data_IF_954018248469
#
_entry.id   IF_954018248469
#
_cell.length_a   1.000
_cell.length_b   1.000
_cell.length_c   1.000
_cell.angle_alpha   90.00
_cell.angle_beta   90.00
_cell.angle_gamma   90.00
#
_symmetry.space_group_name_H-M   'P 1'
#
loop_
_entity.id
_entity.type
_entity.pdbx_description
1 polymer ?
#
# COMPACT_ATOMS: atom_id res chain seq x y z
N UNK A 1 12.92 -9.92 -7.05
CA UNK A 1 13.20 -8.06 -6.75
C UNK A 1 11.94 -7.72 -7.17
N UNK A 2 11.18 -6.57 -6.75
CA UNK A 2 9.84 -6.07 -7.51
C UNK A 2 10.04 -4.88 -7.75
N UNK A 3 11.33 -3.90 -7.69
CA UNK A 3 12.39 -2.89 -6.84
C UNK A 3 12.96 -2.14 -8.35
N UNK A 4 12.75 -3.00 -9.73
CA UNK A 4 13.38 -2.74 -10.37
C UNK A 4 12.16 -2.38 -11.75
N UNK A 5 10.66 -2.19 -11.54
CA UNK A 5 10.25 -1.55 -12.63
C UNK A 5 9.58 -0.28 -12.38
N UNK A 6 10.51 0.35 -13.51
CA UNK A 6 9.94 2.03 -13.20
C UNK A 6 8.51 2.07 -14.31
N UNK A 7 7.46 2.80 -13.76
CA UNK A 7 6.57 3.13 -14.82
C UNK A 7 6.70 4.06 -15.43
N UNK A 8 7.70 4.86 -15.10
CA UNK A 8 8.27 6.04 -16.53
C UNK A 8 9.48 5.58 -16.55
N UNK A 9 10.29 6.11 -17.86
CA UNK A 9 11.53 6.55 -17.81
C UNK A 9 11.66 7.43 -18.91
N UNK A 10 12.58 8.35 -18.50
CA UNK A 10 12.81 9.60 -19.01
C UNK A 10 13.15 9.29 -20.52
N UNK A 11 14.03 8.39 -21.27
CA UNK A 11 14.16 8.20 -22.25
C UNK A 11 12.91 7.47 -23.57
N UNK A 12 11.66 7.46 -22.74
CA UNK A 12 10.45 7.64 -23.30
C UNK A 12 10.63 9.23 -24.40
N UNK A 13 10.74 9.86 -24.10
CA UNK A 13 10.81 11.71 -24.21
C UNK A 13 11.51 11.60 -25.16
N UNK A 14 12.70 11.25 -24.94
CA UNK A 14 14.27 11.79 -26.28
C UNK A 14 14.07 12.30 -27.45
N UNK A 15 13.17 11.85 -28.06
CA UNK A 15 12.36 11.92 -29.32
C UNK A 15 12.38 13.29 -29.66
N UNK A 16 11.53 14.14 -28.20
CA UNK A 16 10.94 15.43 -28.42
C UNK A 16 11.80 16.35 -28.45
N UNK A 17 12.01 17.33 -29.51
CA UNK A 17 13.05 18.64 -29.84
C UNK A 17 12.48 20.03 -29.85
N UNK A 18 12.46 20.79 -29.80
CA UNK A 18 12.24 22.23 -30.36
C UNK A 18 11.96 21.94 -31.23
N UNK A 19 12.60 21.01 -32.17
CA UNK A 19 12.16 21.16 -33.93
C UNK A 19 11.09 20.01 -34.04
N UNK A 20 10.83 19.48 -33.38
CA UNK A 20 9.79 17.94 -33.44
C UNK A 20 8.46 18.81 -33.99
N UNK A 21 7.92 18.67 -34.94
CA UNK A 21 6.23 18.90 -35.59
C UNK A 21 5.38 18.77 -34.51
N UNK A 22 4.01 19.49 -34.20
CA UNK A 22 3.14 19.09 -33.50
C UNK A 22 2.47 17.87 -33.11
N UNK A 23 2.28 17.52 -34.47
CA UNK A 23 1.93 16.09 -34.75
C UNK A 23 2.51 15.13 -34.26
N UNK A 24 4.17 14.92 -34.87
CA UNK A 24 5.12 14.21 -34.26
C UNK A 24 5.48 14.30 -32.90
N UNK A 25 4.98 14.95 -31.78
CA UNK A 25 5.40 15.17 -30.59
C UNK A 25 4.24 14.28 -29.84
N UNK A 26 2.62 14.71 -30.74
CA UNK A 26 1.93 14.04 -30.08
C UNK A 26 1.99 12.65 -29.97
N UNK A 27 2.30 12.42 -31.17
CA UNK A 27 2.73 10.75 -31.40
C UNK A 27 3.44 9.80 -30.34
N UNK A 28 4.65 10.70 -30.26
CA UNK A 28 5.82 10.33 -28.78
C UNK A 28 4.98 10.41 -27.58
N UNK A 29 4.25 11.67 -27.14
CA UNK A 29 3.40 11.60 -25.89
C UNK A 29 2.35 10.68 -25.77
N UNK A 30 1.24 10.01 -27.06
CA UNK A 30 1.12 8.81 -26.69
C UNK A 30 1.30 7.50 -26.90
N UNK A 31 2.98 7.28 -27.43
CA UNK A 31 3.40 6.22 -27.54
C UNK A 31 3.78 6.30 -25.91
N UNK A 32 4.43 6.96 -24.83
CA UNK A 32 4.63 7.41 -23.73
C UNK A 32 3.66 6.97 -22.95
N UNK A 33 2.49 7.39 -22.88
CA UNK A 33 0.92 7.37 -22.38
C UNK A 33 0.84 5.80 -22.02
N UNK A 34 1.12 5.29 -23.19
CA UNK A 34 0.98 3.52 -23.97
C UNK A 34 1.70 2.43 -22.76
N UNK A 35 2.68 3.08 -22.82
CA UNK A 35 4.10 2.39 -22.05
C UNK A 35 4.36 2.68 -20.48
N UNK A 36 3.26 3.65 -20.16
CA UNK A 36 2.97 3.75 -18.55
C UNK A 36 1.94 2.80 -18.34
N UNK A 37 1.15 2.73 -19.22
CA UNK A 37 0.10 1.69 -18.74
C UNK A 37 0.57 0.28 -19.04
N UNK A 38 1.32 -0.06 -19.91
CA UNK A 38 1.79 -1.33 -20.33
C UNK A 38 2.80 -1.46 -18.91
N UNK A 39 3.57 -1.03 -18.48
CA UNK A 39 4.67 -0.86 -17.35
C UNK A 39 3.60 -1.06 -16.16
N UNK A 40 2.89 -0.36 -15.97
CA UNK A 40 1.71 -0.45 -14.58
C UNK A 40 1.05 -1.95 -14.28
N UNK A 41 0.71 -2.08 -15.78
CA UNK A 41 0.15 -3.78 -15.74
C UNK A 41 1.19 -5.10 -15.71
N UNK A 42 2.19 -4.92 -16.81
CA UNK A 42 3.65 -5.49 -16.09
C UNK A 42 3.93 -5.26 -14.37
N UNK A 43 3.82 -4.40 -13.55
CA UNK A 43 3.65 -4.16 -12.40
C UNK A 43 2.88 -4.95 -11.35
N UNK A 44 1.44 -4.84 -11.89
CA UNK A 44 0.35 -6.03 -11.50
C UNK A 44 0.64 -7.25 -11.00
N UNK A 45 1.46 -7.65 -12.74
CA UNK A 45 1.40 -9.23 -12.38
C UNK A 45 2.02 -9.95 -11.69
N UNK A 46 3.36 -8.99 -11.63
CA UNK A 46 4.79 -9.16 -11.10
C UNK A 46 3.95 -9.48 -9.35
N UNK A 47 3.52 -8.07 -8.84
CA UNK A 47 3.48 -7.94 -7.70
C UNK A 47 2.00 -9.20 -7.36
N UNK A 48 1.19 -9.81 -7.98
CA UNK A 48 0.31 -10.77 -8.02
C UNK A 48 1.20 -12.28 -8.06
N UNK A 49 2.19 -12.70 -8.73
CA UNK A 49 3.24 -13.64 -9.05
C UNK A 49 3.69 -13.38 -7.36
N UNK A 50 3.77 -12.65 -6.62
CA UNK A 50 5.01 -12.83 -5.45
C UNK A 50 3.89 -12.45 -4.39
N UNK A 51 2.38 -12.43 -4.70
CA UNK A 51 1.33 -12.73 -3.32
C UNK A 51 1.22 -14.08 -3.82
N UNK A 52 1.02 -14.83 -4.84
CA UNK A 52 1.21 -16.01 -4.87
C UNK A 52 2.17 -17.05 -4.36
N UNK A 53 3.11 -16.63 -4.04
CA UNK A 53 4.41 -17.40 -3.57
C UNK A 53 4.18 -17.59 -1.97
N UNK A 54 3.08 -16.67 -1.50
CA UNK A 54 2.78 -16.81 -0.36
C UNK A 54 3.95 -16.30 1.18
N UNK A 55 4.99 -15.73 0.39
CA UNK A 55 6.25 -15.37 0.75
C UNK A 55 6.25 -14.14 1.88
N UNK A 56 6.17 -14.43 3.51
CA UNK A 56 6.26 -13.47 3.96
C UNK A 56 7.35 -12.45 4.19
N UNK A 57 8.60 -13.06 3.65
CA UNK A 57 9.38 -12.18 3.63
C UNK A 57 9.28 -10.95 2.50
N UNK A 58 8.17 -10.66 2.16
CA UNK A 58 8.35 -9.63 0.99
C UNK A 58 7.31 -8.51 1.49
N UNK A 59 6.72 -8.67 2.93
CA UNK A 59 6.01 -7.65 3.46
C UNK A 59 6.59 -6.67 3.73
N UNK A 60 8.15 -6.39 4.36
CA UNK A 60 8.78 -5.21 4.45
C UNK A 60 8.75 -4.33 2.77
N UNK A 61 9.76 -5.32 1.74
CA UNK A 61 9.82 -4.79 0.79
C UNK A 61 8.41 -3.99 0.20
N UNK A 62 7.41 -4.66 0.71
CA UNK A 62 6.29 -4.08 -0.39
C UNK A 62 5.67 -2.74 0.85
N UNK A 63 6.26 -3.02 1.76
CA UNK A 63 6.13 -1.62 2.60
C UNK A 63 6.66 -0.39 2.16
N UNK A 64 7.92 -0.83 2.14
CA UNK A 64 8.90 0.22 1.24
C UNK A 64 8.36 1.00 -0.25
N UNK A 65 8.39 -0.19 -1.15
CA UNK A 65 7.45 0.09 -2.40
C UNK A 65 6.11 1.33 -2.00
N UNK A 66 5.32 0.90 -1.29
CA UNK A 66 4.12 1.73 -0.89
C UNK A 66 4.54 3.06 -0.21
N UNK A 67 5.48 3.18 0.44
CA UNK A 67 5.42 4.25 1.60
C UNK A 67 6.79 5.39 0.96
N UNK A 68 7.82 4.64 0.36
CA UNK A 68 8.81 5.56 -0.35
C UNK A 68 9.40 5.37 -1.64
N UNK A 69 9.50 3.73 -2.31
CA UNK A 69 10.13 4.36 -3.46
C UNK A 69 9.11 4.66 -4.51
N UNK A 70 7.73 4.43 -4.32
CA UNK A 70 6.73 4.51 -5.53
C UNK A 70 6.50 6.19 -5.04
N UNK A 71 5.90 6.67 -4.07
CA UNK A 71 5.98 7.95 -4.17
C UNK A 71 7.21 8.41 -4.70
N UNK A 72 8.81 8.59 -4.32
CA UNK A 72 9.36 8.68 -5.00
C UNK A 72 10.18 8.74 -6.48
N UNK A 73 9.80 7.89 -6.56
CA UNK A 73 9.67 7.46 -8.66
C UNK A 73 9.21 8.12 -9.36
N UNK A 74 7.54 8.31 -8.79
CA UNK A 74 6.23 9.48 -9.27
C UNK A 74 6.57 10.99 -8.66
N UNK A 75 7.94 11.26 -8.09
CA UNK A 75 8.30 12.53 -8.29
C UNK A 75 9.05 13.00 -8.73
N UNK A 76 10.31 11.91 -8.57
CA UNK A 76 11.06 12.15 -10.03
C UNK A 76 10.55 12.09 -11.57
N UNK A 77 9.79 11.39 -11.78
CA UNK A 77 9.06 11.11 -13.01
C UNK A 77 8.26 12.50 -13.20
N UNK A 78 7.59 13.23 -12.48
CA UNK A 78 6.99 14.35 -12.88
C UNK A 78 8.33 15.43 -13.20
N UNK A 79 9.30 15.72 -12.50
CA UNK A 79 10.42 16.27 -12.39
C UNK A 79 11.17 16.24 -14.07
N UNK A 80 11.06 14.82 -14.31
CA UNK A 80 11.95 14.36 -15.57
C UNK A 80 10.75 15.03 -16.73
N UNK A 81 9.05 14.71 -16.78
CA UNK A 81 8.36 15.31 -17.34
C UNK A 81 8.71 16.91 -17.99
N UNK A 82 8.55 17.84 -16.72
CA UNK A 82 8.57 18.83 -16.74
C UNK A 82 9.98 19.73 -17.26
N UNK A 83 11.25 18.97 -16.79
CA UNK A 83 12.29 19.47 -17.32
C UNK A 83 12.32 19.12 -18.96
N UNK A 84 11.57 17.94 -19.65
CA UNK A 84 11.11 18.14 -21.00
C UNK A 84 10.66 19.14 -21.42
N UNK A 85 9.21 19.68 -20.85
CA UNK A 85 8.22 20.59 -20.63
C UNK A 85 9.09 22.17 -20.83
N UNK A 86 9.72 22.38 -20.06
CA UNK A 86 10.53 23.79 -19.83
C UNK A 86 11.75 23.75 -20.98
N UNK A 87 12.52 22.28 -21.56
CA UNK A 87 13.05 22.43 -22.49
C UNK A 87 12.64 22.90 -23.83
N UNK A 88 11.60 22.64 -24.20
CA UNK A 88 11.12 22.33 -25.43
C UNK A 88 9.77 23.12 -25.89
N UNK A 89 9.14 23.40 -24.54
CA UNK A 89 7.93 24.02 -24.74
C UNK A 89 8.51 25.79 -24.41
N UNK A 90 9.67 26.40 -24.06
CA UNK A 90 9.54 27.50 -23.81
C UNK A 90 9.90 27.85 -25.20
N UNK A 91 10.70 27.61 -26.14
CA UNK A 91 10.38 27.84 -27.31
C UNK A 91 9.03 27.44 -28.29
N UNK A 92 8.25 26.50 -27.85
CA UNK A 92 7.27 26.17 -28.99
C UNK A 92 6.00 26.03 -28.06
N UNK A 93 4.88 27.12 -27.45
CA UNK A 93 4.29 27.44 -26.90
C UNK A 93 2.85 26.10 -26.84
N UNK A 94 2.86 25.54 -28.09
CA UNK A 94 2.08 24.80 -28.96
C UNK A 94 1.75 23.35 -28.63
N UNK A 95 2.53 23.19 -28.25
CA UNK A 95 3.40 21.86 -27.44
C UNK A 95 2.79 21.46 -25.97
N UNK A 96 2.75 22.84 -25.11
CA UNK A 96 2.23 22.62 -23.76
C UNK A 96 1.23 21.56 -23.39
N UNK A 97 0.03 21.84 -24.17
CA UNK A 97 -1.02 21.19 -24.20
C UNK A 97 -0.89 19.85 -23.91
N UNK A 98 0.04 19.14 -24.43
CA UNK A 98 0.51 17.64 -24.49
C UNK A 98 0.87 16.85 -23.56
N UNK A 99 1.48 17.95 -22.55
CA UNK A 99 2.23 17.29 -21.25
C UNK A 99 1.22 16.91 -19.95
N UNK A 100 0.25 18.05 -20.09
CA UNK A 100 -0.96 17.86 -18.91
C UNK A 100 -1.18 16.03 -18.97
N UNK A 101 -1.87 15.43 -19.83
CA UNK A 101 -2.47 14.21 -19.84
C UNK A 101 -1.46 13.18 -19.48
N UNK A 102 -0.01 13.17 -19.68
CA UNK A 102 1.13 12.69 -19.08
C UNK A 102 1.27 12.79 -17.98
N UNK A 103 1.55 13.72 -17.39
CA UNK A 103 2.03 14.02 -15.35
C UNK A 103 0.48 13.57 -15.03
N UNK A 104 -0.97 13.42 -15.14
CA UNK A 104 -1.71 13.27 -14.99
C UNK A 104 -1.62 11.05 -14.44
N UNK A 105 -1.57 11.17 -15.65
CA UNK A 105 -1.77 9.69 -15.50
C UNK A 105 -0.23 8.83 -15.13
N UNK A 106 0.86 9.65 -14.61
CA UNK A 106 2.22 8.75 -14.14
C UNK A 106 1.33 9.26 -12.73
N UNK A 107 0.85 9.99 -12.12
CA UNK A 107 0.35 9.83 -10.82
C UNK A 107 -0.70 8.73 -10.26
N UNK A 108 -1.90 8.89 -11.81
CA UNK A 108 -2.74 7.94 -11.30
C UNK A 108 -1.97 6.57 -11.18
N UNK A 109 -0.72 6.23 -11.84
CA UNK A 109 -0.32 4.76 -12.00
C UNK A 109 0.48 4.73 -10.77
N UNK A 110 1.28 5.13 -10.78
CA UNK A 110 2.23 5.27 -9.59
C UNK A 110 1.44 5.29 -8.38
N UNK A 111 0.05 6.04 -8.21
CA UNK A 111 -1.17 5.70 -6.81
C UNK A 111 -1.34 4.34 -6.61
N UNK A 112 -1.91 4.10 -8.20
CA UNK A 112 -2.38 2.47 -8.67
C UNK A 112 -1.47 1.43 -8.18
N UNK A 113 -0.12 1.52 -8.55
CA UNK A 113 0.87 0.40 -8.40
C UNK A 113 0.88 0.68 -6.46
N UNK A 114 0.88 2.18 -5.96
CA UNK A 114 0.94 1.85 -4.16
C UNK A 114 0.07 1.21 -3.71
N UNK A 115 -1.35 1.12 -4.12
CA UNK A 115 -2.49 0.51 -4.14
C UNK A 115 -2.56 -0.83 -4.20
N UNK A 116 -1.66 -1.42 -5.11
CA UNK A 116 -1.34 -2.76 -5.40
C UNK A 116 -0.74 -3.49 -4.28
N UNK A 117 0.32 -2.36 -4.24
CA UNK A 117 1.38 -2.94 -3.16
C UNK A 117 0.68 -3.23 -1.46
N UNK A 118 0.50 -2.49 -1.06
CA UNK A 118 -0.81 -2.04 -0.03
C UNK A 118 -1.56 -3.56 0.21
N UNK A 119 -2.00 -3.54 -0.88
CA UNK A 119 -3.22 -4.83 -0.89
C UNK A 119 -2.52 -5.83 -0.24
N UNK A 120 -1.29 -6.47 -1.93
CA UNK A 120 -0.89 -7.63 -1.41
C UNK A 120 -0.30 -7.84 -0.22
N UNK A 121 0.69 -6.61 0.28
CA UNK A 121 1.15 -6.34 1.46
C UNK A 121 0.32 -7.25 2.71
N UNK A 122 -0.93 -6.52 2.76
CA UNK A 122 -1.57 -7.08 3.52
C UNK A 122 -2.70 -8.50 3.42
N UNK A 123 -2.72 -9.09 2.44
CA UNK A 123 -2.83 -10.50 2.23
C UNK A 123 -1.84 -11.35 2.77
N UNK A 124 -0.58 -10.61 2.51
CA UNK A 124 0.80 -11.54 2.98
C UNK A 124 0.66 -11.50 4.64
N UNK A 125 0.30 -10.11 5.27
CA UNK A 125 -0.15 -10.33 6.50
C UNK A 125 -0.88 -11.26 7.12
N UNK A 126 -2.36 -11.12 6.45
CA UNK A 126 -3.34 -12.37 7.21
C UNK A 126 -2.60 -13.89 6.99
N UNK A 127 -1.89 -13.93 5.62
CA UNK A 127 -1.22 -14.96 5.84
C UNK A 127 -0.91 -15.58 6.48
N UNK A 128 0.51 -15.02 7.16
CA UNK A 128 1.53 -15.26 7.74
C UNK A 128 0.64 -15.19 9.23
N UNK A 129 -0.86 -14.60 9.27
CA UNK A 129 -0.84 -14.45 10.73
C UNK A 129 -1.75 -15.92 11.04
N UNK A 130 -1.87 -16.65 9.81
CA UNK A 130 -2.88 -17.98 9.87
C UNK A 130 -1.52 -18.75 9.88
N UNK A 131 -0.75 -18.78 8.83
CA UNK A 131 0.27 -20.16 9.08
C UNK A 131 1.41 -20.23 10.07
N UNK A 132 1.59 -18.71 10.79
CA UNK A 132 2.56 -18.52 12.01
C UNK A 132 1.77 -17.78 12.87
N UNK A 133 0.86 -18.58 13.11
CA UNK A 133 0.28 -17.42 14.77
C UNK A 133 0.90 -17.21 15.75
N UNK A 134 1.36 -16.18 16.47
CA UNK A 134 2.05 -16.26 17.52
C UNK A 134 0.99 -16.32 19.17
N UNK A 135 1.63 -17.05 19.95
CA UNK A 135 1.31 -17.29 21.32
C UNK A 135 0.69 -15.98 21.91
N UNK A 136 -0.66 -15.70 23.14
CA UNK A 136 -0.75 -15.11 23.89
C UNK A 136 0.70 -14.73 24.90
N UNK A 137 1.08 -12.95 24.71
CA UNK A 137 2.56 -12.96 25.27
C UNK A 137 1.90 -12.40 26.93
N UNK A 138 0.94 -12.07 27.38
CA UNK A 138 0.44 -11.61 28.67
C UNK A 138 -0.72 -12.11 29.05
N UNK A 139 -1.16 -11.56 30.56
CA UNK A 139 -2.83 -11.78 30.36
C UNK A 139 -3.33 -11.05 30.15
N UNK A 140 -4.91 -11.82 29.39
CA UNK A 140 -6.02 -11.34 28.85
C UNK A 140 -6.47 -9.80 29.13
N UNK A 141 -6.52 -8.97 28.26
CA UNK A 141 -6.64 -7.39 28.71
C UNK A 141 -8.42 -7.12 28.33
N UNK A 142 -8.85 -5.87 28.77
CA UNK A 142 -10.40 -5.53 28.28
C UNK A 142 -11.19 -6.24 29.27
N UNK A 143 -12.43 -4.94 29.40
CA UNK A 143 -13.81 -5.25 30.49
C UNK A 143 -14.77 -5.74 29.71
N UNK A 144 -14.76 -5.38 28.54
CA UNK A 144 -15.90 -5.83 27.22
C UNK A 144 -14.94 -6.70 26.57
N UNK A 145 -14.40 -6.62 25.52
CA UNK A 145 -13.58 -7.32 24.29
C UNK A 145 -12.69 -7.53 24.78
N UNK A 146 -12.81 -8.89 24.95
CA UNK A 146 -11.31 -9.47 25.72
C UNK A 146 -10.09 -9.75 24.43
N UNK A 147 -9.11 -9.07 24.67
CA UNK A 147 -7.65 -8.99 24.03
C UNK A 147 -6.40 -9.56 24.39
N UNK A 148 -5.48 -9.77 23.65
CA UNK A 148 -4.10 -9.76 24.38
C UNK A 148 -3.45 -10.03 22.75
N UNK A 149 -1.56 -9.33 23.11
CA UNK A 149 -0.95 -9.02 21.93
C UNK A 149 -0.24 -10.81 21.32
N UNK A 150 -0.04 -10.95 20.26
CA UNK A 150 0.88 -12.32 20.13
C UNK A 150 2.43 -11.85 20.95
N UNK A 151 3.05 -12.89 21.32
CA UNK A 151 4.26 -12.96 21.37
C UNK A 151 5.21 -12.69 19.88
N UNK A 152 4.84 -12.52 18.86
CA UNK A 152 4.91 -11.98 17.76
C UNK A 152 4.84 -10.67 17.40
N UNK A 153 3.82 -9.82 17.96
CA UNK A 153 3.05 -8.77 17.26
C UNK A 153 4.22 -7.96 17.38
N UNK A 154 5.28 -7.18 18.92
CA UNK A 154 5.92 -6.08 19.04
C UNK A 154 6.75 -6.47 18.22
N UNK A 155 7.25 -7.17 17.70
CA UNK A 155 8.49 -7.61 16.48
C UNK A 155 7.88 -6.93 15.28
N UNK A 156 6.39 -7.58 14.73
CA UNK A 156 6.44 -7.51 13.26
C UNK A 156 5.43 -6.04 13.24
N UNK A 157 5.08 -5.35 14.76
CA UNK A 157 4.63 -3.93 14.81
C UNK A 157 6.23 -2.83 14.52
N UNK A 158 7.40 -3.38 14.75
CA UNK A 158 8.41 -2.71 14.40
C UNK A 158 8.82 -2.87 13.09
N UNK A 159 8.98 -4.17 12.35
CA UNK A 159 9.26 -3.90 10.82
C UNK A 159 8.23 -2.88 10.10
N UNK A 160 6.56 -2.82 10.75
CA UNK A 160 5.47 -1.81 10.08
C UNK A 160 5.32 -0.73 9.94
N UNK A 161 5.42 -0.46 11.48
CA UNK A 161 5.19 0.96 11.59
C UNK A 161 6.33 1.65 12.27
N UNK A 162 6.53 3.09 12.21
CA UNK A 162 7.28 4.14 12.59
C UNK A 162 7.23 4.27 14.62
N UNK A 163 8.26 4.46 15.33
CA UNK A 163 7.71 4.23 16.18
C UNK A 163 6.85 5.67 16.94
N UNK A 164 6.27 6.37 16.19
CA UNK A 164 4.77 7.85 16.73
C UNK A 164 3.66 6.59 16.39
N UNK A 165 3.53 6.22 15.46
CA UNK A 165 2.37 4.91 14.86
C UNK A 165 2.23 4.30 16.01
N UNK A 166 3.08 3.37 16.31
CA UNK A 166 3.14 2.29 17.52
C UNK A 166 2.56 2.66 18.92
N UNK A 167 3.34 3.88 19.19
CA UNK A 167 2.40 4.63 20.58
C UNK A 167 0.80 5.16 20.20
N UNK A 168 0.09 5.36 18.84
CA UNK A 168 -1.08 5.62 18.49
C UNK A 168 -1.90 4.43 18.43
N UNK A 169 -1.19 3.11 17.72
CA UNK A 169 -1.61 1.97 18.05
C UNK A 169 -1.80 1.31 19.32
N UNK A 170 -1.08 1.29 20.20
CA UNK A 170 -1.24 0.85 22.04
C UNK A 170 -2.35 1.46 22.27
N UNK A 171 -2.46 3.08 22.11
CA UNK A 171 -3.43 3.58 22.32
C UNK A 171 -4.92 3.06 22.14
N UNK A 172 -4.77 2.92 20.75
CA UNK A 172 -6.21 2.44 19.97
C UNK A 172 -6.63 1.01 20.56
N UNK A 173 -5.35 0.34 20.78
CA UNK A 173 -5.66 -1.15 21.46
C UNK A 173 -6.37 -0.99 22.96
N UNK A 174 -5.90 -0.38 23.84
CA UNK A 174 -6.62 -0.09 24.74
C UNK A 174 -7.76 -0.10 24.90
N UNK A 175 -8.45 0.67 23.82
CA UNK A 175 -9.98 1.08 23.57
C UNK A 175 -10.81 -0.15 22.97
N UNK A 176 -9.88 -1.01 22.22
CA UNK A 176 -10.69 -2.33 22.04
C UNK A 176 -11.30 -3.10 23.35
N UNK A 177 -10.50 -3.04 24.14
CA UNK A 177 -11.39 -3.35 26.10
C UNK A 177 -12.38 -3.09 26.34
N UNK A 178 -13.06 -1.10 25.63
CA UNK A 178 -14.08 -1.21 25.80
C UNK A 178 -15.31 -2.01 26.08
N UNK A 179 -16.40 -1.38 26.65
CA UNK A 179 -17.56 -2.25 26.51
C UNK A 179 -18.84 -0.63 26.33
N UNK A 180 -19.39 -0.70 25.34
CA UNK A 180 -19.12 -1.53 23.82
C UNK A 180 -17.42 -0.92 23.30
N UNK A 181 -17.48 -1.33 22.22
CA UNK A 181 -16.44 -1.30 21.75
C UNK A 181 -16.52 -0.24 20.73
N UNK A 182 -15.43 1.00 20.55
CA UNK A 182 -16.44 2.75 20.44
C UNK A 182 -16.45 2.14 18.50
N UNK A 183 -16.99 2.87 18.02
CA UNK A 183 -18.00 2.52 16.91
C UNK A 183 -16.55 3.12 15.75
N UNK A 184 -15.57 3.90 16.13
CA UNK A 184 -14.66 4.79 15.43
C UNK A 184 -13.47 3.85 15.07
N UNK A 185 -13.25 2.48 16.09
CA UNK A 185 -12.77 1.61 16.02
C UNK A 185 -12.66 0.80 14.91
N UNK A 186 -14.10 0.21 14.43
CA UNK A 186 -14.40 0.20 12.88
C UNK A 186 -13.93 -1.28 13.19
N UNK A 187 -14.42 -2.20 13.88
CA UNK A 187 -14.30 -3.51 14.51
C UNK A 187 -15.03 -4.64 13.48
N UNK A 188 -14.47 -5.47 12.95
CA UNK A 188 -14.86 -6.23 11.47
C UNK A 188 -14.26 -7.46 11.42
N UNK A 189 -14.97 -8.52 10.29
CA UNK A 189 -14.14 -9.69 10.14
C UNK A 189 -13.04 -9.01 8.97
N UNK A 190 -11.98 -9.75 9.24
CA UNK A 190 -10.79 -8.79 7.92
C UNK A 190 -11.57 -9.47 6.45
N UNK A 191 -11.41 -8.36 5.84
CA UNK A 191 -12.01 -8.90 4.15
C UNK A 191 -11.09 -8.80 3.62
N UNK A 192 -10.46 -9.43 2.56
CA UNK A 192 -9.79 -9.56 1.46
C UNK A 192 -10.13 -9.78 0.03
N UNK A 193 -10.43 -8.58 -0.64
CA UNK A 193 -10.93 -8.85 -1.87
C UNK A 193 -12.47 -8.97 -1.52
N UNK A 194 -13.15 -8.34 -0.83
CA UNK A 194 -14.97 -8.47 -1.12
C UNK A 194 -14.90 -9.89 0.04
N UNK A 195 -14.42 -11.15 0.32
CA UNK A 195 -14.28 -11.71 0.97
C UNK A 195 -13.39 -12.64 2.58
N UNK A 196 -14.45 -12.42 3.36
CA UNK A 196 -13.85 -12.72 4.78
C UNK A 196 -13.17 -13.70 5.18
N UNK A 197 -11.81 -13.50 6.01
CA UNK A 197 -10.77 -14.32 6.29
C UNK A 197 -11.08 -15.07 7.19
N UNK A 198 -11.57 -16.40 7.41
CA UNK A 198 -12.05 -17.28 8.13
C UNK A 198 -10.66 -17.16 10.13
N UNK A 199 -11.59 -16.44 10.83
CA UNK A 199 -11.40 -16.36 12.09
C UNK A 199 -10.01 -15.34 12.08
N UNK A 200 -9.87 -14.44 11.35
CA UNK A 200 -9.23 -13.18 11.32
C UNK A 200 -10.13 -12.08 11.30
N UNK A 201 -9.80 -10.56 12.05
CA UNK A 201 -10.77 -9.79 12.34
C UNK A 201 -9.88 -8.50 12.32
N UNK A 202 -9.93 -7.23 12.10
CA UNK A 202 -9.69 -6.00 11.47
C UNK A 202 -10.66 -4.49 12.26
N UNK A 203 -9.03 -4.32 13.03
CA UNK A 203 -9.59 -2.81 14.02
C UNK A 203 -8.73 -2.04 13.55
N UNK A 204 -9.38 -0.69 13.47
CA UNK A 204 -8.44 0.95 13.24
C UNK A 204 -7.12 0.89 14.37
N UNK A 205 -6.29 0.61 14.03
CA UNK A 205 -5.08 1.24 15.11
C UNK A 205 -4.46 2.55 15.02
N UNK A 206 -5.40 3.16 14.43
CA UNK A 206 -4.81 5.13 14.41
C UNK A 206 -4.26 5.45 13.28
N UNK A 207 -5.03 6.99 12.55
CA UNK A 207 -4.09 7.24 11.57
C UNK A 207 -5.11 5.99 10.15
N UNK A 208 -4.07 5.80 9.56
CA UNK A 208 -4.78 4.89 8.38
C UNK A 208 -4.13 3.66 8.88
N UNK A 209 -3.88 3.25 9.99
CA UNK A 209 -3.24 2.08 10.33
C UNK A 209 -4.38 1.27 11.14
N UNK A 210 -4.18 -0.25 10.71
CA UNK A 210 -5.21 -1.26 11.11
C UNK A 210 -4.46 -2.73 12.00
N UNK A 211 -5.03 -2.96 12.45
CA UNK A 211 -4.51 -4.41 13.23
C UNK A 211 -5.20 -5.80 12.53
N UNK A 212 -4.67 -6.70 12.65
CA UNK A 212 -5.21 -7.94 12.33
C UNK A 212 -4.78 -8.55 13.48
N UNK A 213 -6.37 -9.34 13.78
CA UNK A 213 -6.95 -9.89 15.15
C UNK A 213 -6.90 -11.17 14.93
N UNK A 214 -6.61 -12.62 15.45
CA UNK A 214 -7.28 -13.92 15.39
C UNK A 214 -8.03 -14.07 16.84
N UNK A 215 -9.32 -14.57 16.15
CA UNK A 215 -10.54 -15.01 17.38
C UNK A 215 -10.01 -16.48 17.79
N UNK A 216 -10.22 -16.26 19.37
CA UNK A 216 -9.66 -17.41 19.94
C UNK A 216 -10.72 -17.92 20.82
N UNK A 217 -10.96 -19.00 21.50
CA UNK A 217 -11.75 -19.39 22.04
C UNK A 217 -11.30 -20.05 23.99
N UNK A 218 -11.79 -19.57 25.32
CA UNK A 218 -11.30 -20.28 26.38
C UNK A 218 -12.42 -20.47 27.23
N UNK A 219 -12.22 -21.36 28.10
CA UNK A 219 -13.77 -21.24 29.21
C UNK A 219 -14.47 -19.96 29.52
N UNK A 220 -13.41 -19.17 29.29
CA UNK A 220 -14.47 -17.59 29.78
C UNK A 220 -15.29 -16.85 28.57
N UNK A 221 -15.06 -17.65 27.86
CA UNK A 221 -15.32 -17.24 26.33
C UNK A 221 -14.88 -16.76 24.73
N UNK A 222 -14.91 -16.50 23.97
CA UNK A 222 -14.19 -15.75 23.06
C UNK A 222 -13.21 -14.79 23.23
N UNK A 223 -11.74 -14.40 22.74
CA UNK A 223 -10.92 -13.40 22.96
C UNK A 223 -10.42 -13.48 21.93
N UNK A 224 -9.52 -12.07 21.41
CA UNK A 224 -8.72 -11.95 20.26
C UNK A 224 -7.49 -11.61 20.43
N UNK A 225 -6.38 -12.36 19.53
CA UNK A 225 -4.97 -12.01 19.59
C UNK A 225 -4.86 -11.21 18.84
N UNK A 226 -3.64 -10.17 18.95
CA UNK A 226 -3.43 -9.00 17.71
C UNK A 226 -2.55 -10.00 17.32
N UNK A 227 -2.24 -10.15 16.57
CA UNK A 227 -0.94 -10.90 15.48
C UNK A 227 -0.33 -9.70 14.54
N UNK A 228 -0.29 -8.75 13.92
CA UNK A 228 0.40 -8.05 13.07
C UNK A 228 -0.98 -6.29 13.09
N UNK A 229 0.13 -5.85 13.03
CA UNK A 229 -0.45 -4.19 12.53
C UNK A 229 0.27 -3.21 11.49
N UNK A 230 -0.05 -2.74 10.53
CA UNK A 230 0.22 -2.40 9.54
C UNK A 230 -0.37 -0.53 8.71
N UNK A 231 -0.06 0.06 8.11
CA UNK A 231 -0.85 1.03 7.62
C UNK A 231 -1.61 0.42 6.29
N UNK A 232 -3.09 0.75 6.27
CA UNK A 232 -4.30 0.54 5.52
C UNK A 232 -4.50 1.45 4.52
N UNK A 233 -4.51 0.79 3.14
CA UNK A 233 -5.18 1.87 2.37
C UNK A 233 -6.51 1.49 1.74
N UNK A 234 -7.47 2.06 1.97
CA UNK A 234 -8.62 1.08 1.27
C UNK A 234 -8.88 1.11 -0.41
N UNK A 235 -9.30 0.22 -1.14
CA UNK A 235 -9.80 0.72 -2.70
C UNK A 235 -9.70 2.33 -2.64
N UNK A 236 -9.20 2.32 -3.26
CA UNK A 236 -9.19 4.32 -3.58
C UNK A 236 -10.74 3.99 -4.84
N UNK A 237 -11.63 4.75 -4.39
CA UNK A 237 -12.58 5.28 -4.67
C UNK A 237 -12.33 5.79 -5.89
N UNK A 238 -12.04 5.12 -7.55
CA UNK A 238 -11.30 5.78 -8.49
C UNK A 238 -12.85 6.79 -8.97
#
# INVERSE_FOLDING_TARGET
MVTTHRLFADAWLDALSVETPPDAAALVIDAALTRVDEALDQFRIRVQEAERGGDPARVAPLLRAETAILPDAAATADDAVHAVMQRVAFKRRALLPLFPPLLERLRVAHGAAAVVCARTRWRLMARRALADPGGPSSPIHGHGTRYVKSDRFDARAVESLPPGDRVRADRALKRLGESPIPVELDFRPLELGGVAVAGLWSVKAGGSNRFILRQEQDRRGPFFIVEDVGPWRDEVAV
#
